data_IF_539325635922
#
_entry.id   IF_539325635922
#
_cell.length_a   1.000
_cell.length_b   1.000
_cell.length_c   1.000
_cell.angle_alpha   90.00
_cell.angle_beta   90.00
_cell.angle_gamma   90.00
#
_symmetry.space_group_name_H-M   'P 1'
#
loop_
_entity.id
_entity.type
_entity.pdbx_description
1 polymer ?
#
# COMPACT_ATOMS: atom_id res chain seq x y z
N UNK A 1 8.20 -11.60 17.43
CA UNK A 1 7.71 -10.66 16.56
C UNK A 1 8.44 -9.49 17.99
N UNK A 2 8.50 -8.26 17.35
CA UNK A 2 9.46 -7.28 18.24
C UNK A 2 7.82 -6.78 18.83
N UNK A 3 7.81 -6.52 20.07
CA UNK A 3 6.25 -6.26 20.88
C UNK A 3 6.03 -4.92 20.34
N UNK A 4 5.03 -4.83 19.75
CA UNK A 4 4.48 -3.58 19.15
C UNK A 4 4.06 -2.20 20.12
N UNK A 5 3.32 -3.19 21.11
CA UNK A 5 2.59 -2.32 22.17
C UNK A 5 3.59 -1.65 23.81
N UNK A 6 4.85 -1.96 23.41
CA UNK A 6 5.56 -1.53 24.57
C UNK A 6 5.64 -0.63 24.40
N UNK A 7 5.08 0.64 25.95
CA UNK A 7 5.67 2.00 25.99
C UNK A 7 6.73 2.33 25.55
N UNK A 8 8.10 1.91 24.92
CA UNK A 8 9.17 2.27 24.56
C UNK A 8 8.69 2.77 22.92
N UNK A 9 7.80 1.16 22.18
CA UNK A 9 7.70 1.27 21.01
C UNK A 9 6.84 2.02 20.93
N UNK A 10 6.10 1.98 21.16
CA UNK A 10 4.73 3.68 20.96
C UNK A 10 5.34 5.04 20.90
N UNK A 11 6.07 4.82 21.78
CA UNK A 11 7.04 6.13 22.21
C UNK A 11 7.66 6.34 20.69
N UNK A 12 8.54 5.77 20.66
CA UNK A 12 9.37 5.53 19.67
C UNK A 12 9.31 5.90 18.30
N UNK A 13 7.82 4.91 18.18
CA UNK A 13 7.21 4.72 16.49
C UNK A 13 6.45 6.34 16.77
N UNK A 14 5.61 6.99 17.49
CA UNK A 14 4.86 7.87 17.17
C UNK A 14 5.88 9.66 17.15
N UNK A 15 6.84 9.11 18.00
CA UNK A 15 8.48 10.53 17.92
C UNK A 15 9.10 10.66 16.19
N UNK A 16 9.91 11.27 16.62
CA UNK A 16 10.57 11.73 15.09
C UNK A 16 11.48 10.53 14.69
N UNK A 17 12.06 10.18 13.39
CA UNK A 17 12.72 9.25 12.98
C UNK A 17 13.87 9.33 13.91
N UNK A 18 14.97 8.06 14.68
CA UNK A 18 15.97 8.06 15.34
C UNK A 18 16.97 8.52 13.79
N UNK A 19 16.64 8.05 12.67
CA UNK A 19 17.49 8.42 11.41
C UNK A 19 16.25 8.87 10.75
N UNK A 20 17.15 9.99 9.58
CA UNK A 20 15.90 10.88 8.77
C UNK A 20 15.68 10.09 7.70
N UNK A 21 14.68 9.97 7.24
CA UNK A 21 14.38 9.47 5.55
C UNK A 21 14.49 10.55 4.76
N UNK A 22 15.52 10.03 3.96
CA UNK A 22 15.66 10.46 2.58
C UNK A 22 14.72 10.33 1.81
N UNK A 23 14.50 11.46 0.71
CA UNK A 23 13.71 11.47 -0.36
C UNK A 23 14.50 11.11 -1.74
N UNK A 24 14.37 10.52 -2.83
CA UNK A 24 14.81 11.07 -4.17
C UNK A 24 13.81 11.17 -5.10
N UNK A 25 14.28 11.98 -5.92
CA UNK A 25 12.87 11.71 -7.16
C UNK A 25 13.31 11.63 -8.84
N UNK A 26 12.99 11.18 -9.39
CA UNK A 26 13.20 10.57 -10.60
C UNK A 26 12.20 9.96 -11.59
N UNK A 27 12.68 9.91 -12.99
CA UNK A 27 12.07 9.23 -14.10
C UNK A 27 12.85 7.82 -14.39
N UNK A 28 11.68 7.21 -14.58
CA UNK A 28 12.02 5.91 -14.97
C UNK A 28 11.77 5.41 -16.44
N UNK A 29 11.91 4.55 -17.40
CA UNK A 29 11.48 4.63 -18.71
C UNK A 29 11.42 2.73 -18.30
N UNK A 30 9.76 3.16 -18.56
CA UNK A 30 8.41 1.46 -18.21
C UNK A 30 8.54 0.65 -19.68
N UNK A 31 8.93 1.39 -20.44
CA UNK A 31 8.88 1.07 -22.00
C UNK A 31 9.93 1.71 -22.92
N UNK A 32 10.13 1.59 -24.10
CA UNK A 32 10.97 2.74 -25.10
C UNK A 32 10.02 3.92 -25.31
N UNK A 33 8.82 3.82 -25.22
CA UNK A 33 7.60 5.20 -25.21
C UNK A 33 6.96 5.77 -23.84
N UNK A 34 7.64 5.51 -23.01
CA UNK A 34 6.86 5.86 -21.79
C UNK A 34 7.75 6.21 -20.29
N UNK A 35 7.89 6.67 -20.18
CA UNK A 35 8.08 7.17 -18.54
C UNK A 35 7.32 7.82 -17.01
N UNK A 36 7.80 6.86 -16.17
CA UNK A 36 7.08 6.83 -14.94
C UNK A 36 7.66 7.92 -13.74
N UNK A 37 7.12 8.47 -13.06
CA UNK A 37 7.82 9.44 -12.20
C UNK A 37 7.52 8.44 -10.80
N UNK A 38 8.92 8.52 -9.75
CA UNK A 38 9.43 7.73 -9.49
C UNK A 38 9.67 8.68 -8.15
N UNK A 39 9.42 7.73 -6.89
CA UNK A 39 9.83 8.46 -5.27
C UNK A 39 10.77 7.26 -5.00
N UNK A 40 11.97 7.31 -4.59
CA UNK A 40 12.49 6.68 -3.39
C UNK A 40 12.90 7.13 -2.06
N UNK A 41 12.12 6.49 -1.25
CA UNK A 41 12.28 6.49 0.30
C UNK A 41 13.38 5.78 1.55
N UNK A 42 14.19 6.19 1.80
CA UNK A 42 15.16 5.59 2.27
C UNK A 42 15.66 6.08 3.29
N UNK A 43 16.17 4.97 4.74
CA UNK A 43 16.57 5.64 6.00
C UNK A 43 18.69 4.96 5.80
N UNK A 44 19.23 5.94 5.65
CA UNK A 44 20.60 5.31 5.71
C UNK A 44 21.40 4.64 6.65
N UNK A 45 20.36 4.29 8.03
CA UNK A 45 21.52 3.79 8.39
C UNK A 45 21.21 1.87 8.46
N UNK A 46 20.41 1.51 7.18
CA UNK A 46 19.57 0.18 6.85
C UNK A 46 20.90 -0.33 6.22
N UNK A 47 21.91 0.18 6.10
CA UNK A 47 23.45 -0.28 5.51
C UNK A 47 23.64 -1.49 6.89
N UNK A 48 23.40 -2.61 6.84
CA UNK A 48 24.04 -3.34 7.12
C UNK A 48 25.57 -3.55 6.36
N UNK A 49 26.60 -2.74 6.81
CA UNK A 49 27.96 -2.80 6.50
C UNK A 49 28.27 -2.65 4.64
N UNK A 50 27.10 -2.37 3.76
CA UNK A 50 27.82 -1.98 2.34
C UNK A 50 27.04 -0.91 1.94
N UNK A 51 28.26 0.28 2.10
CA UNK A 51 27.98 0.75 1.03
C UNK A 51 27.98 2.43 1.88
N UNK A 52 28.57 3.67 1.58
CA UNK A 52 28.52 4.57 2.03
C UNK A 52 27.38 5.60 0.94
N UNK A 53 26.22 6.03 1.20
CA UNK A 53 25.28 6.49 0.36
C UNK A 53 25.88 7.66 -0.27
N UNK A 54 26.39 7.66 -1.54
CA UNK A 54 27.02 8.89 -2.56
C UNK A 54 25.79 9.94 -2.19
N UNK A 55 25.76 10.79 -2.14
CA UNK A 55 25.11 11.63 -2.00
C UNK A 55 24.63 12.27 -3.29
N UNK A 56 23.37 12.03 -3.97
CA UNK A 56 23.53 12.35 -5.89
C UNK A 56 23.78 14.15 -5.23
N UNK A 57 24.60 14.44 -5.97
CA UNK A 57 25.56 15.72 -5.97
C UNK A 57 24.90 16.51 -7.44
N UNK A 58 23.86 17.30 -7.22
CA UNK A 58 23.55 17.84 -8.54
C UNK A 58 24.83 18.12 -9.41
N UNK A 59 25.10 17.21 -10.79
CA UNK A 59 25.69 17.46 -11.55
C UNK A 59 25.56 18.58 -12.23
N UNK A 60 26.83 19.89 -12.28
CA UNK A 60 26.99 21.29 -12.58
C UNK A 60 26.93 20.47 -14.09
N UNK A 61 26.14 21.42 -14.68
CA UNK A 61 25.92 21.44 -16.30
C UNK A 61 27.01 22.97 -16.68
N UNK A 62 28.04 22.19 -17.13
CA UNK A 62 28.85 23.18 -18.22
C UNK A 62 27.93 23.89 -19.14
N UNK A 63 28.03 25.38 -19.13
CA UNK A 63 26.50 25.50 -20.84
C UNK A 63 27.44 26.16 -21.92
N UNK A 64 27.00 24.46 -22.17
CA UNK A 64 27.71 24.94 -24.22
C UNK A 64 26.02 24.98 -24.96
N UNK A 65 26.30 26.23 -25.69
CA UNK A 65 24.91 26.47 -26.19
C UNK A 65 24.50 25.62 -27.31
N UNK A 66 23.01 25.62 -27.55
CA UNK A 66 22.13 25.20 -28.86
C UNK A 66 20.86 24.99 -28.36
N UNK A 67 20.09 25.46 -29.19
CA UNK A 67 18.30 25.51 -28.67
C UNK A 67 17.15 25.06 -27.95
N UNK A 68 16.63 25.55 -27.31
CA UNK A 68 15.23 24.92 -26.90
C UNK A 68 15.03 23.52 -26.80
N UNK A 69 15.91 22.86 -25.73
CA UNK A 69 14.60 21.86 -25.20
C UNK A 69 13.88 22.09 -24.23
N UNK A 70 12.88 21.75 -24.69
CA UNK A 70 12.23 21.40 -22.88
C UNK A 70 12.80 20.59 -21.66
N UNK A 71 12.65 21.30 -20.48
CA UNK A 71 13.87 21.21 -19.41
C UNK A 71 13.56 19.34 -19.25
N UNK A 72 15.35 19.37 -19.32
CA UNK A 72 15.86 17.76 -19.64
C UNK A 72 15.03 17.08 -18.15
N UNK A 73 14.13 16.33 -18.10
CA UNK A 73 13.73 15.52 -16.51
C UNK A 73 14.81 14.33 -16.22
N UNK A 74 15.40 14.55 -14.93
CA UNK A 74 16.61 13.64 -14.65
C UNK A 74 16.04 12.11 -15.23
N UNK A 75 16.99 11.45 -15.69
CA UNK A 75 16.43 10.21 -16.36
C UNK A 75 17.26 9.35 -15.25
N UNK A 76 16.99 8.78 -14.50
CA UNK A 76 18.26 7.71 -13.51
C UNK A 76 18.09 6.51 -14.47
N UNK A 77 19.31 6.29 -14.65
CA UNK A 77 20.02 4.95 -15.22
C UNK A 77 21.04 4.29 -13.85
N UNK A 78 20.35 3.31 -13.95
CA UNK A 78 20.93 2.60 -12.68
C UNK A 78 22.68 2.23 -12.89
N UNK A 79 22.91 2.14 -14.09
CA UNK A 79 24.57 1.96 -14.24
C UNK A 79 25.41 2.13 -14.38
N UNK A 80 25.29 3.93 -14.10
CA UNK A 80 26.06 4.74 -14.98
C UNK A 80 26.54 4.98 -13.37
N UNK A 81 25.58 5.07 -11.68
CA UNK A 81 26.34 5.72 -10.62
C UNK A 81 25.85 5.05 -9.29
N UNK A 82 25.64 3.67 -9.26
CA UNK A 82 24.70 3.31 -8.15
C UNK A 82 25.62 1.81 -7.70
N UNK A 83 26.11 1.77 -6.87
CA UNK A 83 26.75 0.71 -6.31
C UNK A 83 26.53 0.61 -4.72
N UNK A 84 25.83 2.11 -4.24
CA UNK A 84 25.46 1.78 -2.18
C UNK A 84 24.12 2.25 -2.42
N UNK A 85 23.62 2.39 -2.98
CA UNK A 85 21.89 2.04 -2.24
C UNK A 85 21.46 0.54 -2.47
N UNK A 86 20.97 0.81 -1.35
CA UNK A 86 20.16 -0.85 -0.57
C UNK A 86 18.87 -0.57 -1.54
N UNK A 87 18.82 -2.24 -2.24
CA UNK A 87 17.44 -2.16 -3.23
C UNK A 87 16.03 -1.76 -2.21
N UNK A 88 14.82 -1.32 -3.14
CA UNK A 88 13.68 -1.37 -1.95
C UNK A 88 13.62 -2.39 -1.58
N UNK A 89 12.51 -2.62 -0.68
CA UNK A 89 11.75 -3.58 -0.35
C UNK A 89 10.48 -3.77 -1.00
N UNK A 90 9.73 -2.43 -0.72
CA UNK A 90 8.63 -2.54 -1.19
C UNK A 90 8.76 -2.03 -2.74
N UNK A 91 8.13 -2.22 -4.33
CA UNK A 91 7.81 -1.32 -4.26
C UNK A 91 6.16 -0.84 -4.80
N UNK A 92 5.49 0.73 -4.58
CA UNK A 92 4.20 0.98 -4.35
C UNK A 92 3.93 1.82 -4.78
N UNK A 93 2.72 1.44 -5.85
CA UNK A 93 2.37 1.94 -6.47
C UNK A 93 0.94 3.34 -6.46
N UNK A 94 0.88 4.49 -6.99
CA UNK A 94 -0.31 4.86 -6.57
C UNK A 94 -1.50 5.07 -7.36
N UNK A 95 -2.88 5.54 -7.23
CA UNK A 95 -3.99 5.44 -7.78
C UNK A 95 -3.66 6.54 -8.99
N UNK A 96 -4.71 5.97 -10.07
CA UNK A 96 -4.60 6.87 -11.43
C UNK A 96 -4.56 8.31 -11.19
N UNK A 97 -4.13 9.53 -11.87
CA UNK A 97 -4.25 10.64 -11.59
C UNK A 97 -3.88 11.31 -10.28
N UNK A 98 -2.90 10.44 -9.55
CA UNK A 98 -2.58 11.09 -8.01
C UNK A 98 -1.07 11.48 -8.16
N UNK A 99 -0.87 12.67 -7.85
CA UNK A 99 0.49 12.58 -7.24
C UNK A 99 1.44 11.70 -6.48
N UNK A 100 2.08 11.56 -6.57
CA UNK A 100 3.48 10.80 -5.57
C UNK A 100 3.11 11.76 -4.34
N UNK A 101 3.37 12.75 -4.31
CA UNK A 101 3.20 13.67 -3.02
C UNK A 101 1.52 13.62 -2.46
N UNK A 102 0.61 13.00 -2.50
CA UNK A 102 -0.76 13.12 -1.90
C UNK A 102 -0.26 12.62 -0.18
N UNK A 103 -1.06 13.88 0.27
CA UNK A 103 -1.02 13.30 1.79
C UNK A 103 -1.55 12.25 2.70
N UNK A 104 -0.94 11.84 3.33
CA UNK A 104 -1.28 10.42 3.78
C UNK A 104 -0.83 9.13 2.97
N UNK A 105 -0.39 9.37 1.87
CA UNK A 105 0.25 8.18 0.99
C UNK A 105 1.45 8.46 0.66
N UNK A 106 2.43 9.68 1.18
CA UNK A 106 3.75 9.95 1.19
C UNK A 106 4.09 9.54 2.48
N UNK A 107 3.28 9.68 3.48
CA UNK A 107 3.32 9.60 5.19
C UNK A 107 3.38 8.36 5.27
N UNK A 108 2.31 7.50 4.77
CA UNK A 108 2.40 5.99 4.66
C UNK A 108 4.09 5.63 3.86
N UNK A 109 4.48 5.89 3.15
CA UNK A 109 6.07 5.77 2.66
C UNK A 109 6.73 5.89 3.32
N UNK A 110 7.01 7.63 4.38
CA UNK A 110 7.61 7.66 5.19
C UNK A 110 7.88 6.64 6.62
N UNK A 111 6.82 6.36 6.86
CA UNK A 111 6.30 5.58 7.68
C UNK A 111 7.29 3.92 7.20
N UNK A 112 6.99 3.90 5.96
CA UNK A 112 7.95 2.31 6.05
C UNK A 112 9.02 2.37 6.12
N UNK A 113 9.71 3.36 5.42
CA UNK A 113 11.17 3.71 5.03
C UNK A 113 11.69 4.02 6.56
N UNK A 114 11.24 4.20 7.43
CA UNK A 114 11.63 4.04 8.66
C UNK A 114 12.29 2.69 8.94
N UNK A 115 11.72 1.51 8.40
CA UNK A 115 12.25 0.03 8.39
C UNK A 115 12.88 -0.48 7.14
N UNK A 116 12.43 -0.02 6.03
CA UNK A 116 12.71 -0.65 4.72
C UNK A 116 12.62 0.29 4.16
N UNK A 117 13.27 0.32 2.55
CA UNK A 117 13.42 1.18 1.62
C UNK A 117 12.28 0.84 0.49
N UNK A 118 11.86 1.86 0.17
CA UNK A 118 10.25 1.69 -0.58
C UNK A 118 10.69 3.05 -1.74
N UNK A 119 10.18 2.25 -2.56
CA UNK A 119 10.17 2.71 -4.33
C UNK A 119 8.87 3.05 -4.69
N UNK A 120 8.15 4.51 -4.79
CA UNK A 120 6.62 4.71 -5.06
C UNK A 120 7.41 5.23 -6.34
N UNK A 121 5.95 4.79 -7.22
CA UNK A 121 5.67 5.01 -9.00
C UNK A 121 4.68 5.57 -8.70
N UNK A 122 4.18 6.70 -10.16
CA UNK A 122 2.96 6.74 -10.32
C UNK A 122 2.77 6.44 -12.05
N UNK A 123 1.53 5.82 -12.92
CA UNK A 123 1.31 5.82 -14.01
C UNK A 123 -0.09 6.47 -14.36
N UNK A 124 -0.38 7.08 -15.54
CA UNK A 124 -1.65 7.90 -16.06
C UNK A 124 -2.31 6.71 -16.31
N UNK A 125 -1.98 5.41 -17.06
CA UNK A 125 -2.99 4.87 -17.60
C UNK A 125 -3.96 4.61 -16.57
N UNK A 126 -5.32 4.50 -17.60
CA UNK A 126 -6.37 3.32 -16.80
C UNK A 126 -6.55 2.43 -17.12
N UNK A 127 -5.43 1.58 -17.76
CA UNK A 127 -5.30 -0.17 -17.84
C UNK A 127 -4.37 -0.60 -16.55
N UNK A 128 -5.31 -1.64 -15.81
CA UNK A 128 -4.85 -2.19 -14.72
C UNK A 128 -3.60 -3.19 -15.47
N UNK A 129 -3.75 -3.78 -16.30
CA UNK A 129 -2.55 -4.56 -17.24
C UNK A 129 -1.12 -3.66 -17.51
N UNK A 130 -1.48 -2.61 -17.98
CA UNK A 130 -0.65 -1.52 -18.16
C UNK A 130 0.30 -1.27 -16.82
N UNK A 131 -0.53 -0.96 -15.73
CA UNK A 131 -0.12 -0.76 -14.46
C UNK A 131 0.94 -1.88 -13.81
N UNK A 132 0.41 -3.35 -14.20
CA UNK A 132 0.89 -4.42 -13.61
C UNK A 132 2.24 -4.42 -14.72
N UNK A 133 2.28 -4.17 -15.74
CA UNK A 133 3.51 -4.34 -16.55
C UNK A 133 4.59 -3.25 -15.79
N UNK A 134 4.30 -2.00 -15.50
CA UNK A 134 5.22 -1.18 -14.88
C UNK A 134 6.05 -1.68 -13.30
N UNK A 135 5.48 -2.92 -12.54
CA UNK A 135 6.19 -3.64 -11.69
C UNK A 135 6.67 -4.58 -11.67
N UNK A 136 6.69 -4.93 -13.13
CA UNK A 136 8.08 -5.91 -13.77
C UNK A 136 9.13 -4.80 -14.56
N UNK A 137 8.36 -4.02 -15.23
CA UNK A 137 9.77 -2.89 -15.63
C UNK A 137 10.50 -2.69 -14.36
N UNK A 138 9.96 -1.97 -13.44
CA UNK A 138 10.96 -1.68 -12.03
C UNK A 138 11.38 -2.73 -11.61
N UNK A 139 10.90 -4.09 -11.51
CA UNK A 139 11.29 -5.23 -10.70
C UNK A 139 12.82 -5.39 -11.42
N UNK A 140 12.74 -5.59 -12.81
CA UNK A 140 14.10 -5.98 -13.73
C UNK A 140 15.72 -4.71 -13.65
N UNK A 141 15.28 -3.67 -12.72
CA UNK A 141 15.94 -2.60 -12.46
C UNK A 141 16.46 -2.44 -11.03
N UNK A 142 15.29 -2.71 -10.00
CA UNK A 142 14.91 -2.50 -8.62
C UNK A 142 14.50 -3.76 -8.26
N UNK A 143 15.58 -4.16 -7.15
CA UNK A 143 14.88 -5.77 -6.79
C UNK A 143 13.78 -5.31 -5.56
N UNK A 144 12.78 -5.65 -5.71
CA UNK A 144 11.80 -5.71 -4.55
C UNK A 144 11.38 -7.26 -3.94
N UNK A 145 10.87 -7.58 -2.61
CA UNK A 145 10.72 -8.09 -1.79
C UNK A 145 9.17 -7.98 -2.06
N UNK A 146 8.47 -7.03 -2.05
CA UNK A 146 7.07 -7.06 -1.65
C UNK A 146 6.50 -5.92 -3.26
N UNK A 147 5.38 -6.18 -3.82
CA UNK A 147 4.94 -5.67 -4.10
C UNK A 147 3.21 -4.61 -3.42
N UNK A 148 2.63 -3.07 -3.60
CA UNK A 148 2.14 -2.56 -3.09
C UNK A 148 1.35 -1.44 -3.77
N UNK A 149 0.49 -0.89 -3.19
CA UNK A 149 -0.15 -0.01 -3.76
C UNK A 149 -1.39 0.30 -3.41
N UNK A 150 -1.96 1.70 -3.76
CA UNK A 150 -3.26 2.54 -3.10
C UNK A 150 -4.37 2.20 -3.92
N UNK A 151 -5.52 2.04 -3.58
CA UNK A 151 -6.72 1.60 -4.33
C UNK A 151 -6.31 1.05 -5.62
N UNK A 152 -6.37 1.97 -6.80
CA UNK A 152 -5.89 1.04 -8.08
C UNK A 152 -4.61 0.92 -8.22
N UNK A 153 -3.91 1.01 -7.66
CA UNK A 153 -2.35 0.74 -7.49
C UNK A 153 -2.55 -0.30 -6.94
N UNK A 154 -3.07 -0.93 -5.90
CA UNK A 154 -3.16 -1.81 -4.92
C UNK A 154 -3.70 -3.23 -6.11
N UNK A 155 -4.90 -2.92 -6.68
CA UNK A 155 -5.46 -3.86 -7.73
C UNK A 155 -4.61 -4.15 -8.68
N UNK A 156 -3.48 -3.35 -9.09
CA UNK A 156 -2.31 -3.36 -10.34
C UNK A 156 -1.22 -4.36 -9.38
N UNK A 157 -1.10 -4.09 -8.53
CA UNK A 157 0.18 -5.27 -7.44
C UNK A 157 -0.18 -6.49 -7.74
N UNK A 158 -1.79 -6.97 -7.60
CA UNK A 158 -2.00 -8.16 -7.64
C UNK A 158 -1.82 -8.71 -8.89
N UNK A 159 -2.16 -7.76 -10.13
CA UNK A 159 -2.02 -8.62 -11.20
C UNK A 159 -0.55 -8.85 -11.53
N UNK A 160 0.31 -7.79 -10.73
CA UNK A 160 1.72 -7.71 -10.97
C UNK A 160 2.40 -9.17 -10.60
N UNK A 161 1.85 -9.62 -8.96
CA UNK A 161 2.19 -10.10 -8.44
C UNK A 161 1.79 -12.03 -8.85
N UNK A 162 1.12 -11.96 -10.21
CA UNK A 162 0.58 -12.92 -11.20
C UNK A 162 1.61 -13.27 -11.98
N UNK A 163 2.63 -12.41 -12.43
CA UNK A 163 3.20 -12.69 -13.52
C UNK A 163 4.75 -12.13 -12.86
N UNK A 164 5.18 -12.53 -11.66
CA UNK A 164 6.25 -11.92 -11.07
C UNK A 164 6.48 -13.24 -9.69
N UNK A 165 7.92 -13.20 -9.52
CA UNK A 165 8.51 -13.86 -8.40
C UNK A 165 8.12 -13.21 -7.13
N UNK A 166 7.70 -12.02 -6.76
CA UNK A 166 7.08 -11.21 -5.79
C UNK A 166 5.79 -12.05 -5.42
N UNK A 167 5.61 -12.46 -4.25
CA UNK A 167 4.68 -13.05 -3.25
C UNK A 167 4.40 -12.51 -1.88
N UNK A 168 4.34 -11.52 -2.06
CA UNK A 168 4.16 -10.41 -0.76
C UNK A 168 3.23 -9.44 -1.03
N UNK A 169 2.54 -8.71 -0.80
CA UNK A 169 1.56 -8.16 -1.39
C UNK A 169 1.19 -7.17 0.05
N UNK A 170 1.10 -5.59 -0.25
CA UNK A 170 1.11 -4.72 1.14
C UNK A 170 0.07 -3.86 0.32
N UNK A 171 -1.22 -3.66 0.52
CA UNK A 171 -2.06 -2.78 0.32
C UNK A 171 -2.35 -1.59 0.79
N UNK A 172 -2.25 -0.33 0.72
CA UNK A 172 -2.63 0.89 1.66
C UNK A 172 -3.91 1.40 1.25
N UNK A 173 -5.09 1.01 1.23
CA UNK A 173 -6.35 0.79 0.62
C UNK A 173 -6.78 0.16 -0.30
N UNK A 174 -7.90 -0.80 -0.63
CA UNK A 174 -8.13 -1.61 -1.85
C UNK A 174 -9.71 -1.48 -1.92
N UNK A 175 -9.90 -1.15 -3.21
CA UNK A 175 -11.66 -1.40 -3.64
C UNK A 175 -12.20 -2.17 -3.92
N UNK A 176 -13.02 -3.00 -3.01
CA UNK A 176 -13.81 -3.91 -3.41
C UNK A 176 -15.56 -3.92 -4.29
N UNK A 177 -16.34 -2.65 -3.74
CA UNK A 177 -17.59 -2.74 -4.02
C UNK A 177 -17.92 -2.48 -5.29
N UNK A 178 -17.53 -1.78 -6.12
CA UNK A 178 -17.56 -1.34 -7.56
C UNK A 178 -17.91 -2.32 -8.07
N UNK A 179 -18.84 -3.02 -9.21
CA UNK A 179 -18.89 -3.78 -10.26
C UNK A 179 -18.66 -5.45 -9.33
N UNK A 180 -20.08 -6.19 -8.64
CA UNK A 180 -19.60 -6.66 -7.42
C UNK A 180 -19.20 -8.57 -8.39
N UNK A 181 -19.37 -8.68 -9.57
CA UNK A 181 -19.01 -10.11 -10.65
C UNK A 181 -17.94 -10.64 -10.74
N UNK A 182 -17.24 -9.33 -10.89
CA UNK A 182 -15.52 -10.06 -11.53
C UNK A 182 -14.20 -9.34 -10.77
N UNK A 183 -14.80 -9.02 -9.20
CA UNK A 183 -13.60 -8.25 -8.60
C UNK A 183 -12.71 -8.84 -7.81
N UNK A 184 -13.05 -9.87 -7.25
CA UNK A 184 -12.20 -10.88 -6.06
C UNK A 184 -11.44 -11.90 -7.12
N UNK A 185 -11.79 -11.95 -8.52
CA UNK A 185 -11.22 -13.41 -9.15
C UNK A 185 -9.78 -13.44 -9.02
N UNK A 186 -9.06 -11.38 -9.33
CA UNK A 186 -7.70 -11.47 -8.99
C UNK A 186 -7.00 -11.84 -7.80
N UNK A 187 -8.13 -11.68 -6.64
CA UNK A 187 -7.35 -11.25 -5.30
C UNK A 187 -7.43 -13.11 -4.80
N UNK A 188 -8.57 -14.32 -5.28
CA UNK A 188 -8.85 -15.13 -5.21
C UNK A 188 -8.11 -16.50 -5.80
N UNK A 189 -7.40 -15.63 -7.19
CA UNK A 189 -6.92 -16.48 -8.28
C UNK A 189 -5.27 -16.07 -7.48
N UNK A 190 -5.13 -15.32 -6.18
CA UNK A 190 -3.66 -15.47 -5.49
C UNK A 190 -3.71 -16.73 -5.06
N UNK A 191 -2.10 -17.91 -5.19
CA UNK A 191 -1.71 -18.70 -4.94
C UNK A 191 -1.61 -19.06 -3.61
N UNK A 192 -1.43 -19.68 -2.75
CA UNK A 192 -1.62 -20.52 -1.23
C UNK A 192 0.34 -19.65 -0.63
N UNK A 193 0.68 -19.82 -1.72
CA UNK A 193 2.15 -19.22 -1.56
C UNK A 193 2.14 -17.35 -1.05
N UNK A 194 1.25 -16.76 -1.50
CA UNK A 194 1.23 -15.34 -1.98
C UNK A 194 0.51 -15.03 -0.21
N UNK A 195 1.07 -13.84 0.10
CA UNK A 195 0.75 -12.95 0.95
C UNK A 195 0.36 -11.85 1.34
N UNK A 196 -0.57 -11.37 2.07
CA UNK A 196 -1.05 -10.16 1.69
C UNK A 196 -1.51 -9.53 3.15
N UNK A 197 -0.70 -8.16 3.10
CA UNK A 197 -1.36 -6.66 4.15
C UNK A 197 -1.91 -5.87 3.55
N UNK A 198 -3.26 -5.86 4.06
CA UNK A 198 -4.73 -4.74 4.18
C UNK A 198 -4.34 -4.09 5.42
N UNK A 199 -3.90 -2.52 4.74
CA UNK A 199 -4.40 -1.49 5.56
C UNK A 199 -5.43 -1.09 5.64
N UNK A 200 -6.57 -1.35 6.03
CA UNK A 200 -7.77 -0.20 5.63
C UNK A 200 -8.69 0.14 6.94
N UNK A 201 -9.26 0.96 6.52
CA UNK A 201 -9.93 1.93 7.44
C UNK A 201 -11.54 1.02 7.55
N UNK A 202 -12.22 1.07 8.15
CA UNK A 202 -13.77 1.07 8.46
C UNK A 202 -14.81 0.98 8.26
N UNK A 203 -14.42 2.25 7.75
CA UNK A 203 -15.44 3.29 7.67
C UNK A 203 -15.29 3.63 6.01
N UNK A 204 -14.66 2.74 5.41
CA UNK A 204 -14.62 2.59 3.56
C UNK A 204 -15.34 1.98 2.91
N UNK A 205 -15.87 3.20 2.41
CA UNK A 205 -17.29 2.63 1.65
C UNK A 205 -16.84 1.93 0.29
N UNK A 206 -15.86 1.79 0.01
CA UNK A 206 -15.23 0.86 -1.28
C UNK A 206 -14.56 -0.20 -1.11
N UNK A 207 -14.84 -0.44 0.88
CA UNK A 207 -14.54 -1.45 0.97
C UNK A 207 -14.56 -2.67 2.42
N UNK A 208 -16.43 -2.24 2.62
CA UNK A 208 -16.79 -2.69 3.74
C UNK A 208 -16.25 -3.87 4.12
N UNK A 209 -16.32 -4.15 5.69
CA UNK A 209 -15.49 -4.88 6.38
C UNK A 209 -16.03 -6.52 5.75
N UNK A 210 -17.63 -6.28 5.72
CA UNK A 210 -18.21 -7.93 5.10
C UNK A 210 -17.78 -8.35 4.10
N UNK A 211 -17.77 -7.60 3.16
CA UNK A 211 -16.89 -7.63 2.15
C UNK A 211 -15.57 -8.49 1.81
N UNK A 212 -14.77 -7.80 2.96
CA UNK A 212 -13.53 -7.92 3.51
C UNK A 212 -13.52 -9.06 3.81
N UNK A 213 -14.13 -9.05 4.92
CA UNK A 213 -14.30 -11.01 5.38
C UNK A 213 -14.90 -12.04 4.69
N UNK A 214 -16.00 -12.11 3.84
CA UNK A 214 -16.22 -12.33 2.61
C UNK A 214 -15.00 -13.06 1.54
N UNK A 215 -14.35 -12.42 0.92
CA UNK A 215 -13.36 -12.42 0.56
C UNK A 215 -11.70 -13.04 0.99
N UNK A 216 -11.88 -12.77 2.32
CA UNK A 216 -10.94 -13.27 3.47
C UNK A 216 -10.86 -15.03 3.78
N UNK A 217 -12.43 -15.36 4.14
CA UNK A 217 -12.66 -16.70 4.43
C UNK A 217 -12.30 -17.63 2.36
N UNK A 218 -12.27 -16.69 1.57
CA UNK A 218 -12.48 -17.62 0.10
C UNK A 218 -10.84 -17.59 -0.51
N UNK A 219 -10.04 -16.41 -0.37
CA UNK A 219 -8.69 -16.52 -0.51
C UNK A 219 -7.97 -18.22 -0.09
N UNK A 220 -6.98 -17.99 -0.95
CA UNK A 220 -6.27 -19.25 -0.10
C UNK A 220 -4.57 -18.35 0.00
N UNK A 221 -4.71 -17.57 -0.47
CA UNK A 221 -3.19 -16.73 0.05
C UNK A 221 -3.44 -16.06 1.68
N UNK A 222 -2.53 -16.35 2.21
CA UNK A 222 -2.20 -15.77 3.93
C UNK A 222 -2.90 -14.40 4.11
N UNK A 223 -3.55 -13.92 5.03
CA UNK A 223 -4.12 -12.27 4.35
C UNK A 223 -4.02 -11.93 6.32
N UNK A 224 -3.01 -10.74 6.37
CA UNK A 224 -3.29 -9.99 7.77
C UNK A 224 -4.13 -8.78 7.47
N UNK A 225 -4.62 -8.29 8.48
CA UNK A 225 -5.32 -6.93 8.26
C UNK A 225 -5.00 -5.91 9.70
N UNK A 226 -4.56 -4.48 9.16
CA UNK A 226 -4.69 -3.76 10.26
C UNK A 226 -5.77 -2.66 9.52
N UNK A 227 -6.63 -2.49 10.60
CA UNK A 227 -8.07 -2.28 11.03
C UNK A 227 -7.49 -1.08 11.29
N UNK A 228 -7.70 0.25 10.18
CA UNK A 228 -8.11 1.79 10.95
C UNK A 228 -9.03 2.25 11.29
N UNK A 229 -9.57 2.53 12.78
CA UNK A 229 -10.86 3.03 13.20
C UNK A 229 -11.08 4.40 12.88
N UNK A 230 -12.36 4.56 12.21
CA UNK A 230 -12.61 5.87 11.21
C UNK A 230 -12.05 6.19 9.91
N UNK A 231 -11.29 5.47 9.33
CA UNK A 231 -10.52 5.78 8.13
C UNK A 231 -11.48 5.26 7.44
N UNK A 232 -11.55 6.62 6.49
CA UNK A 232 -11.96 6.20 5.02
C UNK A 232 -11.37 5.64 3.72
N UNK A 233 -12.08 5.60 2.42
CA UNK A 233 -11.31 5.25 1.85
C UNK A 233 -9.59 6.06 1.45
N UNK A 234 -10.16 7.54 1.44
CA UNK A 234 -8.83 8.44 1.58
C UNK A 234 -7.97 8.22 3.06
N UNK A 235 -8.07 8.03 3.92
CA UNK A 235 -7.71 7.91 5.07
C UNK A 235 -7.22 9.80 5.25
N UNK A 236 -8.52 10.08 5.36
CA UNK A 236 -8.76 11.88 5.37
C UNK A 236 -9.30 12.13 6.83
N UNK A 237 -7.87 12.38 7.41
CA UNK A 237 -8.08 12.62 8.93
C UNK A 237 -7.81 14.41 9.70
N UNK A 238 -8.33 14.54 10.54
CA UNK A 238 -8.28 16.44 11.12
C UNK A 238 -6.54 16.51 10.96
N UNK A 239 -6.60 17.53 11.40
CA UNK A 239 -5.14 17.97 11.66
C UNK A 239 -3.44 17.20 11.53
N UNK A 240 -3.22 16.76 12.67
CA UNK A 240 -1.86 16.46 13.02
C UNK A 240 -2.47 14.56 12.71
N UNK A 241 -3.65 14.17 12.75
CA UNK A 241 -4.01 12.53 12.52
C UNK A 241 -3.48 12.46 11.11
N UNK A 242 -3.83 12.89 10.11
CA UNK A 242 -3.89 13.17 8.61
C UNK A 242 -2.71 12.74 8.36
N UNK A 243 -1.36 12.81 8.65
CA UNK A 243 -0.05 12.40 8.85
C UNK A 243 0.10 11.12 9.44
N UNK A 244 -0.26 11.75 11.35
CA UNK A 244 0.54 10.48 12.33
C UNK A 244 -0.24 9.47 11.83
N UNK A 245 -1.49 9.07 11.83
CA UNK A 245 -2.04 7.88 11.25
C UNK A 245 -1.26 6.27 10.47
N UNK A 246 -1.03 7.27 8.59
CA UNK A 246 -0.29 7.14 8.08
C UNK A 246 0.99 6.17 7.79
N UNK A 247 1.76 7.19 8.89
CA UNK A 247 2.68 6.80 8.93
C UNK A 247 3.11 6.19 10.12
N UNK A 248 2.38 5.66 10.80
CA UNK A 248 2.16 4.62 11.96
C UNK A 248 1.64 3.60 11.40
N UNK A 249 1.20 3.43 10.65
CA UNK A 249 0.89 2.83 9.57
C UNK A 249 1.46 2.10 8.42
N UNK A 250 2.34 2.74 7.75
CA UNK A 250 3.62 2.62 7.18
C UNK A 250 4.46 2.04 7.78
N UNK A 251 5.12 2.60 9.19
CA UNK A 251 5.55 1.28 10.09
C UNK A 251 5.44 -0.50 10.21
N UNK A 252 4.20 0.12 10.63
CA UNK A 252 3.26 -1.38 11.12
C UNK A 252 3.67 -2.10 9.73
N UNK A 253 3.28 -2.25 8.64
CA UNK A 253 3.88 -2.27 7.70
C UNK A 253 5.02 -2.96 7.16
N UNK A 254 5.78 -2.02 7.63
CA UNK A 254 7.49 -2.39 7.63
C UNK A 254 7.77 -3.28 8.33
N UNK A 255 7.16 -3.33 9.58
CA UNK A 255 7.43 -4.43 10.59
C UNK A 255 7.20 -5.53 10.02
N UNK A 256 5.38 -5.60 9.66
CA UNK A 256 5.16 -7.05 9.11
C UNK A 256 6.09 -7.38 8.18
N UNK A 257 6.52 -6.61 7.33
CA UNK A 257 7.13 -7.13 6.36
C UNK A 257 8.59 -7.85 6.45
N UNK A 258 9.64 -7.52 7.75
CA UNK A 258 9.89 -7.95 8.25
C UNK A 258 10.36 -8.92 9.25
N UNK A 259 9.09 -9.45 9.94
CA UNK A 259 8.90 -10.57 10.84
C UNK A 259 7.00 -10.72 10.83
N UNK A 260 6.63 -11.81 10.26
CA UNK A 260 4.97 -11.71 11.06
C UNK A 260 4.52 -13.27 11.64
N UNK A 261 3.73 -13.14 12.21
CA UNK A 261 3.05 -14.80 12.90
C UNK A 261 2.10 -15.09 11.84
N UNK A 262 2.07 -15.96 11.73
CA UNK A 262 1.12 -16.73 10.69
C UNK A 262 -0.25 -17.08 11.62
N UNK A 263 -0.44 -16.96 12.73
CA UNK A 263 -1.31 -17.03 13.71
C UNK A 263 -2.46 -15.66 14.23
N UNK A 264 -1.06 -14.80 13.96
CA UNK A 264 -1.94 -13.46 14.69
C UNK A 264 -2.04 -12.47 13.30
N UNK A 265 -2.88 -12.09 12.86
CA UNK A 265 -3.40 -11.84 11.38
C UNK A 265 -4.30 -10.37 11.32
N UNK A 266 -4.45 -10.19 12.67
CA UNK A 266 -5.53 -8.88 13.05
C UNK A 266 -4.73 -7.35 13.94
N UNK A 267 -4.74 -6.25 13.27
CA UNK A 267 -4.17 -5.31 14.22
C UNK A 267 -5.29 -4.26 14.33
N UNK A 268 -5.77 -3.96 15.51
CA UNK A 268 -6.59 -2.34 14.92
C UNK A 268 -5.90 -1.15 15.58
N UNK A 269 -5.49 -0.07 14.75
CA UNK A 269 -4.94 1.18 14.81
C UNK A 269 -6.40 2.00 14.77
N UNK A 270 -6.27 3.05 16.66
CA UNK A 270 -7.42 4.42 16.38
C UNK A 270 -6.55 5.17 17.02
N UNK A 271 -7.17 6.40 17.36
CA UNK A 271 -6.72 7.85 18.39
C UNK A 271 -7.83 7.38 19.13
N UNK A 272 -6.77 7.68 20.68
CA UNK A 272 -7.47 8.00 21.80
C UNK A 272 -6.93 9.29 22.61
N UNK A 273 -7.39 10.04 22.93
CA UNK A 273 -6.93 10.75 23.49
C UNK A 273 -6.39 12.09 22.51
N UNK A 274 -6.64 11.80 21.59
CA UNK A 274 -5.92 13.01 20.17
C UNK A 274 -4.56 11.83 19.88
N UNK A 275 -4.24 10.88 20.46
CA UNK A 275 -2.77 10.36 20.37
C UNK A 275 -3.14 8.70 19.37
N UNK A 276 -2.44 8.26 18.51
CA UNK A 276 -2.54 7.09 17.49
C UNK A 276 -2.02 6.32 18.52
N UNK A 277 -3.17 4.87 18.71
CA UNK A 277 -2.36 4.16 19.33
C UNK A 277 -2.77 2.66 18.77
N UNK A 278 -2.20 1.70 18.93
CA UNK A 278 -2.85 -0.12 18.50
C UNK A 278 -2.79 -0.64 18.89
N UNK A 279 -3.30 -1.58 18.55
CA UNK A 279 -3.69 -3.43 19.71
C UNK A 279 -2.14 -4.27 19.50
N UNK A 280 -1.85 -5.34 19.75
CA UNK A 280 -0.93 -6.35 19.34
C UNK A 280 -1.85 -7.00 18.11
N UNK A 281 -1.28 -7.54 17.49
CA UNK A 281 -1.50 -8.50 16.35
C UNK A 281 -2.29 -9.71 17.55
N UNK A 282 -3.79 -10.29 16.87
CA UNK A 282 -4.59 -10.91 17.40
C UNK A 282 -4.87 -11.87 16.51
N UNK A 283 -5.26 -13.09 16.77
CA UNK A 283 -5.56 -14.42 15.81
C UNK A 283 -7.28 -13.51 14.99
N UNK A 284 -7.16 -13.98 13.77
CA UNK A 284 -8.62 -13.61 13.42
C UNK A 284 -10.04 -14.11 14.59
N UNK A 285 -11.02 -12.99 14.45
CA UNK A 285 -11.92 -13.32 15.22
C UNK A 285 -13.05 -13.88 14.55
N UNK A 286 -13.29 -15.42 14.27
CA UNK A 286 -14.47 -16.13 14.00
C UNK A 286 -15.20 -15.66 14.76
N UNK A 287 -15.90 -14.80 14.65
CA UNK A 287 -17.33 -14.58 15.33
C UNK A 287 -18.51 -15.21 14.80
N UNK A 288 -18.77 -16.50 15.50
CA UNK A 288 -19.72 -17.70 14.85
C UNK A 288 -20.80 -16.87 15.62
N UNK A 289 -21.49 -15.34 15.02
CA UNK A 289 -22.19 -14.66 15.02
C UNK A 289 -23.17 -15.92 14.15
N UNK A 290 -24.25 -16.53 15.48
CA UNK A 290 -24.99 -17.58 14.83
C UNK A 290 -26.06 -17.04 13.53
N UNK A 291 -26.28 -18.67 13.00
CA UNK A 291 -26.84 -18.85 11.88
C UNK A 291 -28.14 -17.55 11.75
N UNK A 292 -27.61 -16.87 10.53
CA UNK A 292 -28.60 -15.81 10.02
C UNK A 292 -29.19 -16.71 8.88
N UNK A 293 -29.70 -17.46 8.63
CA UNK A 293 -30.39 -18.08 7.71
C UNK A 293 -30.95 -17.06 6.67
N UNK A 294 -31.53 -16.37 7.03
CA UNK A 294 -32.43 -14.85 6.29
C UNK A 294 -31.90 -13.72 6.40
N UNK A 295 -31.23 -13.08 5.34
CA UNK A 295 -31.68 -11.47 5.43
C UNK A 295 -33.16 -10.78 4.40
N UNK A 296 -33.57 -10.15 5.13
CA UNK A 296 -34.53 -9.39 4.42
C UNK A 296 -34.00 -8.85 3.83
N UNK A 297 -33.89 -8.27 2.64
CA UNK A 297 -33.94 -6.87 1.60
C UNK A 297 -34.96 -6.45 1.90
N UNK A 298 -35.59 -4.84 2.12
CA UNK A 298 -36.70 -4.37 1.16
C UNK A 298 -36.37 -3.12 0.22
N UNK A 299 -36.50 -3.43 -0.88
CA UNK A 299 -36.18 -2.32 -1.99
C UNK A 299 -37.29 -1.53 -2.11
N UNK A 300 -37.06 -0.16 -1.35
CA UNK A 300 -37.73 0.81 -1.37
C UNK A 300 -37.89 1.45 -3.09
N UNK A 301 -38.12 0.80 -3.81
CA UNK A 301 -38.48 1.57 -5.47
C UNK A 301 -39.74 2.54 -5.64
N UNK A 302 -39.28 4.07 -5.75
CA UNK A 302 -39.98 4.81 -5.33
C UNK A 302 -41.25 4.91 -6.81
N UNK A 303 -40.98 4.25 -8.28
CA UNK A 303 -41.92 4.19 -8.77
C UNK A 303 -42.02 3.04 -9.36
N UNK A 304 -42.66 2.36 -9.08
CA UNK A 304 -43.74 0.92 -9.32
C UNK A 304 -45.06 0.77 -8.16
N UNK A 305 -45.72 1.73 -9.21
CA UNK A 305 -47.67 1.46 -8.74
C UNK A 305 -47.86 -0.47 -8.18
N UNK A 306 -47.60 -0.75 -7.15
CA UNK A 306 -48.26 -2.04 -6.72
C UNK A 306 -47.17 -2.72 -5.87
N UNK A 307 -47.58 -2.62 -4.40
CA UNK A 307 -46.93 -3.63 -3.27
C UNK A 307 -45.40 -3.48 -2.77
N UNK A 308 -45.00 -3.46 -1.37
CA UNK A 308 -43.72 -3.61 -1.11
C UNK A 308 -43.53 -5.08 -1.22
N UNK A 309 -42.19 -5.50 -1.71
CA UNK A 309 -41.93 -7.00 -2.54
C UNK A 309 -40.75 -7.57 -1.43
N UNK A 310 -41.02 -7.95 -0.33
CA UNK A 310 -39.89 -8.57 0.77
C UNK A 310 -39.25 -9.86 0.00
N UNK A 311 -38.23 -9.37 -0.22
CA UNK A 311 -37.20 -10.98 -0.30
C UNK A 311 -36.88 -11.23 0.41
N UNK A 312 -36.68 -13.01 1.08
CA UNK A 312 -36.42 -13.39 1.50
C UNK A 312 -35.21 -14.60 0.74
N UNK A 313 -34.03 -14.02 1.16
CA UNK A 313 -33.26 -15.08 0.76
C UNK A 313 -32.80 -15.72 1.87
N UNK A 314 -33.26 -17.25 1.21
CA UNK A 314 -32.15 -18.01 2.72
C UNK A 314 -30.93 -18.46 1.39
N UNK A 315 -29.95 -18.63 2.67
CA UNK A 315 -28.44 -19.04 2.42
C UNK A 315 -28.38 -20.44 2.91
#
# INVERSE_FOLDING_TARGET
MELLTTPENMIRMRGEPVHPVRKVRFTHWSSPRELIDCRFYFTQNHTGNDGVAVELEPESITPERLPQQPPRKRSYNPTSHTSSLSSPRLHLHTRSNFNLDSPGFEDFALGFARHHNVLMFEDRSESLDHRAANFRSLLNHFTATALGGRSRGARAAVRGAMYTSCKTLIFYTYPLVRDLETRFEKLLALDSKTEVLFVLGDSNPQCPEMQLALVRKRMEAKMWWVRVLRADHRFEFKEDLKKRIPDVCGQIAGLWLKSRDFGLTELTVQTKDGVVVWTEWMALRVELEGSVTSINLEILSPNLSGGNRSITVRL
#
